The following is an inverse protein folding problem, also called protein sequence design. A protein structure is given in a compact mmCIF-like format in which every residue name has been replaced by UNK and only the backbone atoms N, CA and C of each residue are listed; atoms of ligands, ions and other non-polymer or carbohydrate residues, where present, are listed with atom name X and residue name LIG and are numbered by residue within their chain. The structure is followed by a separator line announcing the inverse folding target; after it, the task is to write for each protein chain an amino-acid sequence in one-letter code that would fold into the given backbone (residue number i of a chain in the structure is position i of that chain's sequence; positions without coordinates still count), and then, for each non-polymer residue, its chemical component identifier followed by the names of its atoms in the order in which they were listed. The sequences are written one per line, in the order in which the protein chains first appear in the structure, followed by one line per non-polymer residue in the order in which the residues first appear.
data_IF_181837691117
#
_entry.id   IF_181837691117
#
_cell.length_a   1.000
_cell.length_b   1.000
_cell.length_c   1.000
_cell.angle_alpha   90.00
_cell.angle_beta   90.00
_cell.angle_gamma   90.00
#
_symmetry.space_group_name_H-M   'P 1'
#
loop_
_entity.id
_entity.type
_entity.pdbx_description
1 polymer ?
#
# COMPACT_ATOMS: atom_id res chain seq x y z
N UNK A 1 13.98 6.51 53.64
CA UNK A 1 13.64 5.85 52.13
C UNK A 1 13.01 6.96 51.21
N UNK A 2 13.40 6.98 50.54
CA UNK A 2 12.68 8.37 49.26
C UNK A 2 11.89 7.34 48.57
N UNK A 3 10.56 7.70 48.05
CA UNK A 3 10.21 6.89 46.52
C UNK A 3 10.53 7.41 45.44
N UNK A 4 11.01 6.68 44.56
CA UNK A 4 11.48 7.03 43.05
C UNK A 4 9.69 6.96 42.75
N UNK A 5 9.25 7.97 41.88
CA UNK A 5 8.43 8.00 40.94
C UNK A 5 8.95 7.77 39.46
N UNK A 6 8.91 6.46 38.78
CA UNK A 6 8.84 6.20 37.47
C UNK A 6 8.10 7.03 36.74
N UNK A 7 8.49 8.08 35.99
CA UNK A 7 7.20 8.85 35.48
C UNK A 7 7.96 7.63 33.49
N UNK A 8 6.31 7.01 33.35
CA UNK A 8 6.60 6.53 32.01
C UNK A 8 6.38 7.93 31.20
N UNK A 9 6.58 8.05 31.00
CA UNK A 9 6.56 8.49 29.20
C UNK A 9 5.94 8.66 28.15
N UNK A 10 4.59 8.89 28.40
CA UNK A 10 3.66 8.54 27.26
C UNK A 10 4.10 9.20 26.08
N UNK A 11 4.80 9.13 24.78
CA UNK A 11 5.00 9.17 23.75
C UNK A 11 3.64 8.98 23.02
N UNK A 12 3.20 10.06 22.68
CA UNK A 12 2.04 10.57 21.51
C UNK A 12 2.89 10.44 20.68
N UNK A 13 2.66 9.28 19.57
CA UNK A 13 2.67 9.29 18.32
C UNK A 13 1.80 10.32 17.78
N UNK A 14 2.72 11.36 16.91
CA UNK A 14 1.37 12.28 16.17
C UNK A 14 1.39 11.57 14.91
N UNK A 15 0.19 10.95 14.66
CA UNK A 15 -0.44 10.33 13.75
C UNK A 15 -0.39 11.80 12.63
N UNK A 16 -0.24 11.63 11.34
CA UNK A 16 -0.11 12.60 11.04
C UNK A 16 -1.24 12.09 9.36
N UNK A 17 -2.08 13.08 9.45
CA UNK A 17 -3.66 13.04 8.76
C UNK A 17 -3.23 13.38 7.24
N UNK A 18 -3.20 12.54 6.06
CA UNK A 18 -2.85 13.01 5.01
C UNK A 18 -4.13 13.49 4.20
N UNK A 19 -4.19 14.69 4.04
CA UNK A 19 -5.39 15.55 3.37
C UNK A 19 -5.41 15.59 1.96
N UNK A 20 -6.36 14.54 1.27
CA UNK A 20 -5.91 13.81 -0.08
C UNK A 20 -6.21 13.95 -1.32
N UNK A 21 -6.94 15.28 -0.88
CA UNK A 21 -8.10 16.13 -2.22
C UNK A 21 -8.84 15.02 -3.12
N UNK A 22 -9.07 13.81 -2.43
CA UNK A 22 -9.78 13.40 -3.13
C UNK A 22 -11.31 13.15 -3.00
N UNK A 23 -11.75 14.26 -1.68
CA UNK A 23 -12.33 13.78 -0.50
C UNK A 23 -12.51 12.67 0.59
N UNK A 24 -11.11 12.49 0.73
CA UNK A 24 -10.55 11.32 1.42
C UNK A 24 -9.80 11.75 1.96
N UNK A 25 -9.68 11.05 3.95
CA UNK A 25 -8.75 11.24 4.60
C UNK A 25 -7.97 9.56 4.99
N UNK A 26 -7.01 9.62 5.52
CA UNK A 26 -6.51 8.06 6.48
C UNK A 26 -5.60 8.91 7.03
N UNK A 27 -5.38 7.86 8.02
CA UNK A 27 -3.68 8.35 8.96
C UNK A 27 -2.73 7.17 8.49
N UNK A 28 -1.51 8.08 8.29
CA UNK A 28 -0.32 7.29 7.92
C UNK A 28 -0.03 6.66 8.51
N UNK A 29 0.97 4.78 8.81
CA UNK A 29 1.54 4.36 9.74
C UNK A 29 2.30 4.75 10.55
N UNK A 30 2.61 5.23 11.57
CA UNK A 30 4.07 5.51 12.96
C UNK A 30 5.31 4.49 11.82
N UNK A 31 6.19 5.36 11.83
CA UNK A 31 7.50 4.47 11.45
C UNK A 31 7.68 4.50 9.98
N UNK A 32 6.70 5.30 9.11
CA UNK A 32 6.51 5.46 7.47
C UNK A 32 7.04 6.45 7.44
N UNK A 33 8.01 6.57 6.33
CA UNK A 33 8.38 8.02 5.96
C UNK A 33 8.02 8.57 4.83
N UNK A 34 7.48 9.79 5.24
CA UNK A 34 6.62 10.29 3.79
C UNK A 34 7.59 10.58 2.69
N UNK A 35 7.63 10.48 1.73
CA UNK A 35 8.27 11.15 0.15
C UNK A 35 8.07 12.33 -0.12
N UNK A 36 8.55 13.25 -0.83
CA UNK A 36 8.58 14.17 -1.57
C UNK A 36 6.83 13.80 -2.80
N UNK A 37 6.42 14.66 -2.77
CA UNK A 37 5.08 14.48 -3.53
C UNK A 37 5.60 14.56 -4.81
N UNK A 38 4.86 13.50 -5.48
CA UNK A 38 5.78 12.93 -7.21
C UNK A 38 4.52 12.63 -7.82
N UNK A 39 4.47 13.65 -9.20
CA UNK A 39 3.04 13.93 -10.22
C UNK A 39 1.76 12.17 -10.38
N UNK A 40 0.99 12.60 -10.38
CA UNK A 40 -0.09 11.71 -10.21
C UNK A 40 -0.48 10.84 -8.74
N UNK A 41 0.63 11.06 -7.86
CA UNK A 41 0.61 10.55 -6.52
C UNK A 41 -0.22 11.59 -5.26
N UNK A 42 -0.99 11.11 -4.58
CA UNK A 42 -1.10 11.67 -3.14
C UNK A 42 -0.52 11.49 -2.00
N UNK A 43 0.02 10.58 -2.11
CA UNK A 43 0.67 10.42 -1.24
C UNK A 43 2.26 8.96 -1.36
N UNK A 44 2.98 9.28 -0.94
CA UNK A 44 4.08 8.47 -0.97
C UNK A 44 5.08 7.96 -0.25
N UNK A 45 5.31 6.72 0.78
CA UNK A 45 5.84 6.27 1.87
C UNK A 45 6.59 5.27 1.53
N UNK A 46 7.68 5.58 2.06
CA UNK A 46 9.29 4.45 2.45
C UNK A 46 9.12 4.05 3.15
N UNK A 47 8.65 2.48 3.31
CA UNK A 47 8.57 1.68 4.37
C UNK A 47 9.53 1.21 4.71
N UNK A 48 9.94 1.05 6.21
CA UNK A 48 11.25 0.52 6.43
C UNK A 48 11.47 -0.94 6.20
N UNK A 49 12.55 -1.61 6.00
CA UNK A 49 12.82 -3.43 5.64
C UNK A 49 12.42 -3.74 6.89
N UNK A 50 12.07 -5.39 6.79
CA UNK A 50 12.53 -6.16 7.88
C UNK A 50 13.56 -6.55 8.09
N UNK A 51 14.08 -7.08 9.25
CA UNK A 51 15.33 -7.51 9.50
C UNK A 51 15.25 -8.79 8.32
N UNK A 52 16.99 -8.42 7.46
CA UNK A 52 16.97 -9.81 6.61
C UNK A 52 17.12 -9.56 5.38
N UNK A 53 16.16 -8.30 5.50
CA UNK A 53 15.84 -7.80 3.86
C UNK A 53 16.50 -6.49 3.56
N UNK A 54 16.93 -6.35 2.50
CA UNK A 54 18.00 -5.45 2.02
C UNK A 54 17.21 -4.17 1.29
N UNK A 55 16.02 -4.07 0.62
CA UNK A 55 15.11 -3.47 0.00
C UNK A 55 14.04 -2.71 1.07
N UNK A 56 13.52 -1.25 1.31
CA UNK A 56 12.88 -1.05 1.69
C UNK A 56 11.36 -1.28 0.83
N UNK A 57 10.26 -1.86 1.15
CA UNK A 57 9.18 -1.32 0.93
C UNK A 57 8.36 0.67 0.33
N UNK A 58 7.62 0.19 -0.72
CA UNK A 58 7.22 1.23 -1.08
C UNK A 58 5.80 1.23 -0.85
N UNK A 59 4.86 2.35 -0.67
CA UNK A 59 3.32 2.85 -0.58
C UNK A 59 3.17 4.15 -1.15
N UNK A 60 2.72 3.58 -2.59
CA UNK A 60 1.65 5.10 -3.01
C UNK A 60 0.66 5.13 -2.81
N UNK A 61 -0.02 5.73 -2.97
CA UNK A 61 -1.13 6.27 -3.27
C UNK A 61 -1.44 7.63 -4.14
N UNK A 62 -2.38 6.62 -5.14
CA UNK A 62 -2.63 7.54 -6.08
C UNK A 62 -4.31 7.90 -6.52
N UNK A 63 -4.49 9.20 -7.10
CA UNK A 63 -5.40 9.42 -7.48
C UNK A 63 -5.31 10.01 -9.33
N UNK A 64 -6.38 9.88 -9.95
CA UNK A 64 -6.67 10.07 -11.43
C UNK A 64 -7.54 11.17 -11.92
N UNK A 65 -8.06 11.56 -10.73
CA UNK A 65 -9.19 12.77 -11.27
C UNK A 65 -10.22 11.44 -11.15
N UNK A 66 -11.78 12.29 -10.96
CA UNK A 66 -13.43 11.98 -11.06
C UNK A 66 -13.73 10.87 -12.39
N UNK A 67 -13.88 9.82 -12.39
CA UNK A 67 -14.21 8.92 -13.36
C UNK A 67 -12.77 8.14 -13.96
N UNK A 68 -11.49 8.97 -13.52
CA UNK A 68 -10.42 8.41 -14.05
C UNK A 68 -9.26 6.99 -13.24
N UNK A 69 -8.98 6.24 -13.68
CA UNK A 69 -8.10 5.50 -13.21
C UNK A 69 -8.37 4.19 -13.87
N UNK A 70 -9.54 3.88 -14.84
CA UNK A 70 -10.11 2.81 -14.92
C UNK A 70 -11.05 2.06 -13.83
N UNK A 71 -11.68 0.88 -14.11
CA UNK A 71 -12.67 -0.08 -13.53
C UNK A 71 -11.90 -0.99 -12.18
N UNK A 72 -12.09 -1.55 -11.35
CA UNK A 72 -11.64 -2.00 -9.77
C UNK A 72 -10.57 -3.21 -10.56
N UNK A 73 -11.70 -4.12 -11.80
CA UNK A 73 -10.76 -5.16 -12.20
C UNK A 73 -9.98 -4.99 -13.28
N UNK A 74 -9.87 -3.90 -13.79
CA UNK A 74 -8.49 -3.85 -14.66
C UNK A 74 -7.34 -3.52 -14.22
N UNK A 75 -7.77 -2.68 -12.93
CA UNK A 75 -6.19 -2.31 -11.86
C UNK A 75 -6.28 -3.55 -11.19
N UNK A 76 -7.14 -4.47 -10.66
CA UNK A 76 -6.27 -6.14 -10.24
C UNK A 76 -5.88 -6.71 -11.28
N UNK A 77 -6.47 -6.86 -12.65
CA UNK A 77 -5.35 -7.64 -13.38
C UNK A 77 -4.40 -6.91 -13.58
N UNK A 78 -3.90 -5.93 -13.86
CA UNK A 78 -2.92 -5.71 -14.23
C UNK A 78 -2.14 -5.72 -12.79
N UNK A 79 -2.04 -5.42 -11.38
CA UNK A 79 -1.29 -5.40 -10.69
C UNK A 79 -1.11 -6.92 -9.99
N UNK A 80 -2.11 -7.73 -10.49
CA UNK A 80 -1.34 -9.42 -10.17
C UNK A 80 -0.51 -9.94 -11.77
N UNK A 81 -0.56 -9.07 -12.53
CA UNK A 81 0.01 -9.43 -13.66
C UNK A 81 1.33 -9.05 -13.64
N UNK A 82 1.71 -8.40 -12.91
CA UNK A 82 3.15 -7.72 -12.32
C UNK A 82 4.11 -8.61 -11.57
N UNK A 83 3.43 -9.47 -11.25
CA UNK A 83 3.84 -10.70 -10.51
C UNK A 83 3.71 -11.82 -10.81
N UNK A 84 5.12 -12.84 -11.20
CA UNK A 84 5.08 -14.12 -11.66
C UNK A 84 5.85 -15.24 -10.57
N UNK A 85 4.84 -16.18 -10.86
CA UNK A 85 5.11 -17.65 -10.34
C UNK A 85 6.86 -18.11 -10.80
N UNK A 86 7.02 -19.15 -10.02
CA UNK A 86 8.40 -19.61 -9.87
C UNK A 86 8.74 -20.03 -11.88
N UNK A 87 7.12 -20.64 -12.76
CA UNK A 87 7.30 -21.39 -13.25
C UNK A 87 6.95 -20.18 -14.88
N UNK A 88 7.52 -18.86 -14.59
CA UNK A 88 7.20 -18.00 -15.31
C UNK A 88 5.88 -17.40 -15.82
N UNK A 89 4.70 -17.86 -15.18
CA UNK A 89 3.19 -17.59 -15.13
C UNK A 89 2.95 -16.31 -14.38
N UNK A 90 2.00 -15.44 -14.57
CA UNK A 90 0.81 -14.35 -13.68
C UNK A 90 0.36 -15.17 -12.75
N UNK A 91 0.99 -14.55 -11.58
CA UNK A 91 0.41 -15.36 -10.11
C UNK A 91 -1.29 -15.24 -10.34
N UNK A 92 -1.80 -15.46 -10.92
CA UNK A 92 -2.94 -15.09 -10.84
C UNK A 92 -4.03 -16.00 -9.90
N UNK A 93 -3.70 -17.42 -9.74
CA UNK A 93 -4.06 -18.56 -8.81
C UNK A 93 -3.81 -17.86 -7.68
N UNK A 94 -2.64 -17.85 -6.98
CA UNK A 94 -2.08 -17.24 -5.51
C UNK A 94 -2.58 -15.88 -5.60
N UNK A 95 -3.26 -15.33 -6.27
CA UNK A 95 -3.49 -13.93 -5.56
C UNK A 95 -5.20 -14.24 -4.94
N UNK A 96 -5.45 -13.09 -3.67
CA UNK A 96 -6.26 -13.32 -2.77
C UNK A 96 -6.90 -11.78 -3.33
N UNK A 97 -8.11 -11.95 -3.56
CA UNK A 97 -8.71 -10.45 -3.45
C UNK A 97 -10.35 -10.70 -2.40
N UNK A 98 -10.70 -9.67 -1.63
CA UNK A 98 -11.37 -9.27 -0.88
C UNK A 98 -12.34 -8.06 -0.70
N UNK A 99 -13.76 -7.93 -0.40
CA UNK A 99 -13.96 -7.02 -0.33
C UNK A 99 -14.94 -6.73 0.50
N UNK A 100 -15.03 -5.25 0.85
CA UNK A 100 -14.85 -4.62 2.15
C UNK A 100 -16.07 -3.52 2.53
N UNK A 101 -16.60 -3.00 3.27
CA UNK A 101 -16.61 -1.58 3.78
C UNK A 101 -16.21 -1.06 4.80
N UNK A 102 -15.38 -0.20 4.49
CA UNK A 102 -15.08 0.93 5.77
C UNK A 102 -15.62 2.41 5.62
N UNK A 103 -16.07 2.73 6.97
CA UNK A 103 -17.00 3.47 7.13
C UNK A 103 -17.96 4.25 6.07
N UNK A 104 -18.35 3.23 5.16
CA UNK A 104 -19.57 3.70 4.36
C UNK A 104 -18.77 3.23 2.51
N UNK A 105 -17.51 3.42 3.14
CA UNK A 105 -16.47 3.81 1.61
C UNK A 105 -16.20 1.74 1.57
N UNK A 106 -16.84 1.75 -0.10
CA UNK A 106 -16.17 0.00 -1.15
C UNK A 106 -14.68 0.17 -1.04
N UNK A 107 -13.96 -0.81 -0.63
CA UNK A 107 -12.72 -1.14 -0.26
C UNK A 107 -12.76 -2.34 -1.23
N UNK A 108 -11.99 -2.65 -2.49
CA UNK A 108 -11.40 -3.91 -2.69
C UNK A 108 -9.69 -3.90 -2.91
N UNK A 109 -9.32 -5.35 -1.96
CA UNK A 109 -8.46 -5.30 -1.86
C UNK A 109 -7.50 -6.62 -2.22
N UNK A 110 -6.22 -6.69 -2.98
CA UNK A 110 -5.40 -7.47 -3.31
C UNK A 110 -4.51 -7.82 -2.56
N UNK A 111 -3.96 -9.41 -2.83
CA UNK A 111 -2.83 -9.64 -1.73
C UNK A 111 -2.01 -10.64 -2.88
N UNK A 112 -0.82 -10.62 -3.28
CA UNK A 112 -0.42 -11.11 -4.34
C UNK A 112 1.10 -11.00 -4.16
N UNK A 113 1.63 -12.66 -4.56
CA UNK A 113 3.19 -12.56 -4.23
C UNK A 113 3.93 -13.29 -5.43
N UNK A 114 5.34 -13.34 -5.80
CA UNK A 114 6.11 -14.04 -6.84
C UNK A 114 7.31 -13.08 -7.34
N UNK A 115 7.57 -13.23 -8.45
CA UNK A 115 8.84 -12.71 -8.96
C UNK A 115 8.16 -10.94 -9.48
N UNK A 116 8.27 -10.07 -9.00
CA UNK A 116 8.02 -8.84 -9.36
C UNK A 116 8.99 -8.18 -10.57
N UNK A 117 8.00 -7.96 -11.61
CA UNK A 117 8.10 -7.20 -12.83
C UNK A 117 8.55 -5.86 -13.26
N UNK A 118 8.35 -4.99 -11.85
CA UNK A 118 7.98 -3.53 -12.14
C UNK A 118 6.49 -2.75 -12.79
N UNK A 119 6.73 -1.78 -12.62
CA UNK A 119 5.36 -0.99 -13.07
C UNK A 119 5.48 -1.47 -14.74
N UNK A 120 6.23 -1.43 -15.31
CA UNK A 120 6.30 -1.20 -16.77
C UNK A 120 5.37 -2.84 -17.19
N UNK A 121 4.69 -2.83 -18.09
CA UNK A 121 4.38 -3.77 -19.33
C UNK A 121 5.53 -4.51 -20.20
N UNK A 122 5.64 -5.50 -20.83
CA UNK A 122 6.54 -6.53 -21.69
C UNK A 122 7.12 -5.74 -22.53
N UNK A 123 7.17 -3.80 -22.31
CA UNK A 123 7.58 -3.27 -23.11
C UNK A 123 8.85 -2.06 -22.00
N UNK A 124 8.80 -2.27 -20.94
CA UNK A 124 9.33 -1.91 -20.04
C UNK A 124 10.58 -2.57 -19.57
N UNK A 125 12.05 -2.92 -20.09
CA UNK A 125 12.40 -3.51 -19.88
C UNK A 125 13.36 -2.72 -18.88
N UNK A 126 13.15 -2.59 -17.53
CA UNK A 126 13.83 -2.40 -16.39
C UNK A 126 14.50 -3.63 -15.46
N UNK A 127 15.44 -4.43 -15.44
CA UNK A 127 16.31 -5.08 -14.82
C UNK A 127 15.43 -6.29 -15.11
N UNK A 128 16.03 -7.37 -14.24
CA UNK A 128 15.35 -8.51 -13.96
C UNK A 128 14.58 -9.14 -12.71
N UNK A 129 13.03 -9.60 -12.92
CA UNK A 129 12.01 -9.86 -12.06
C UNK A 129 12.91 -9.86 -10.72
N UNK A 130 12.18 -9.14 -9.59
CA UNK A 130 12.75 -9.31 -8.35
C UNK A 130 11.79 -10.29 -7.76
N UNK A 131 12.65 -11.67 -7.45
CA UNK A 131 12.17 -12.35 -6.62
C UNK A 131 12.01 -12.25 -5.09
N UNK A 132 10.75 -12.49 -4.58
CA UNK A 132 10.32 -13.00 -3.01
C UNK A 132 10.00 -11.53 -2.63
N UNK A 133 9.24 -11.23 -3.84
CA UNK A 133 8.28 -9.55 -3.82
C UNK A 133 6.69 -10.16 -3.30
N UNK A 134 6.44 -8.99 -2.49
CA UNK A 134 4.74 -9.32 -2.46
C UNK A 134 4.21 -7.81 -2.76
N UNK A 135 2.57 -7.61 -2.86
CA UNK A 135 1.47 -6.73 -3.49
C UNK A 135 0.81 -6.33 -2.26
N UNK A 136 0.30 -6.13 -0.98
CA UNK A 136 -1.08 -5.32 -0.71
C UNK A 136 -1.51 -4.22 -1.40
N UNK A 137 -2.72 -4.58 -2.19
CA UNK A 137 -3.63 -3.21 -2.81
C UNK A 137 -4.61 -2.98 -2.38
N UNK A 138 -5.27 -1.56 -2.17
CA UNK A 138 -6.28 -1.62 -1.99
C UNK A 138 -7.01 -0.35 -2.87
N UNK A 139 -7.98 -0.61 -3.31
CA UNK A 139 -8.74 0.35 -4.43
C UNK A 139 -10.16 1.12 -3.74
N UNK A 140 -10.08 2.16 -3.29
CA UNK A 140 -11.36 2.90 -2.55
C UNK A 140 -12.47 4.01 -3.41
N UNK A 141 -13.60 3.12 -3.66
CA UNK A 141 -13.99 4.11 -3.93
C UNK A 141 -14.83 4.99 -3.41
N UNK A 142 -14.00 6.51 -3.54
CA UNK A 142 -14.45 7.52 -2.56
C UNK A 142 -15.58 8.16 -3.39
N UNK A 143 -15.83 8.98 -2.61
CA UNK A 143 -17.03 10.36 -3.33
C UNK A 143 -16.53 11.04 -4.41
N UNK A 144 -15.43 11.22 -4.59
CA UNK A 144 -14.49 11.96 -6.13
C UNK A 144 -13.96 11.36 -6.74
N UNK A 145 -14.17 10.07 -6.55
CA UNK A 145 -13.32 8.58 -7.33
C UNK A 145 -12.79 7.67 -6.67
N UNK A 146 -12.23 6.80 -7.58
CA UNK A 146 -11.14 5.85 -7.09
C UNK A 146 -9.90 6.43 -6.30
N UNK A 147 -9.54 5.51 -5.32
CA UNK A 147 -8.35 6.26 -4.43
C UNK A 147 -7.76 4.89 -4.37
N UNK A 148 -5.79 4.51 -5.28
CA UNK A 148 -5.51 3.78 -5.06
C UNK A 148 -4.18 3.68 -4.38
N UNK A 149 -4.24 2.55 -3.17
CA UNK A 149 -3.17 2.67 -2.04
C UNK A 149 -2.42 1.06 -2.58
N UNK A 150 -1.05 1.08 -3.32
CA UNK A 150 -0.67 0.22 -3.34
C UNK A 150 0.82 -0.10 -3.17
N UNK A 151 1.18 -0.73 -1.54
CA UNK A 151 2.38 -1.14 -1.62
C UNK A 151 2.86 -2.53 -1.49
N UNK A 152 3.90 -2.40 -2.10
CA UNK A 152 5.09 -3.01 -2.56
C UNK A 152 6.14 -3.54 -2.26
N UNK A 153 7.29 -4.37 -1.88
CA UNK A 153 8.38 -4.74 -1.24
C UNK A 153 8.49 -6.09 -1.42
N UNK A 154 9.83 -6.43 -0.34
CA UNK A 154 10.08 -7.77 -0.30
C UNK A 154 9.01 -8.07 0.78
N UNK A 155 8.38 -9.69 0.33
CA UNK A 155 7.91 -10.23 1.22
C UNK A 155 7.62 -9.94 2.70
N UNK A 156 8.86 -10.49 2.95
CA UNK A 156 8.93 -10.34 4.74
C UNK A 156 8.66 -8.66 5.25
N UNK A 157 9.36 -7.99 4.30
CA UNK A 157 9.18 -6.80 4.63
C UNK A 157 7.43 -5.72 4.86
N UNK A 158 6.47 -6.54 3.52
CA UNK A 158 4.92 -6.33 3.18
C UNK A 158 4.87 -6.92 4.51
N UNK A 159 4.80 -8.41 4.59
CA UNK A 159 4.64 -9.05 6.31
C UNK A 159 4.55 -8.37 7.26
N UNK A 160 5.60 -7.93 7.59
CA UNK A 160 5.93 -7.24 8.97
C UNK A 160 4.68 -5.99 9.06
N UNK A 161 4.99 -5.51 7.61
CA UNK A 161 4.06 -4.28 8.20
C UNK A 161 2.66 -4.22 7.55
N UNK A 162 1.90 -5.31 7.64
CA UNK A 162 0.85 -5.78 7.05
C UNK A 162 -0.09 -5.22 7.93
N UNK A 163 0.13 -5.30 9.29
CA UNK A 163 -0.89 -4.48 10.35
C UNK A 163 -0.92 -3.12 10.21
N UNK A 164 0.08 -2.41 9.69
CA UNK A 164 -0.13 -1.19 9.88
C UNK A 164 -0.98 -0.99 8.55
N UNK A 165 -0.71 -1.37 7.05
CA UNK A 165 -1.39 -1.11 6.23
C UNK A 165 -2.71 -1.31 6.02
N UNK A 166 -3.47 -2.38 6.91
CA UNK A 166 -4.38 -2.65 7.50
C UNK A 166 -5.34 -1.89 8.21
N UNK A 167 -4.49 -0.74 9.12
CA UNK A 167 -5.06 -0.35 9.96
C UNK A 167 -5.20 1.32 9.23
N UNK A 168 -4.10 1.63 8.71
CA UNK A 168 -4.23 3.05 7.50
C UNK A 168 -5.47 2.63 7.03
N UNK A 169 -5.79 1.58 6.16
CA UNK A 169 -7.37 1.49 5.57
C UNK A 169 -8.51 1.31 6.37
N UNK A 170 -8.11 1.34 7.61
CA UNK A 170 -9.17 1.19 8.55
C UNK A 170 -9.78 2.59 9.04
N UNK A 171 -8.40 3.33 9.22
CA UNK A 171 -8.83 5.13 9.09
C UNK A 171 -9.15 5.80 8.54
N UNK A 172 -9.61 4.84 7.11
CA UNK A 172 -10.10 5.46 5.96
C UNK A 172 -11.40 6.34 5.97
N UNK A 173 -11.81 7.74 5.76
CA UNK A 173 -13.04 7.84 6.20
C UNK A 173 -13.24 9.02 4.64
N UNK A 174 -14.61 9.42 4.59
CA UNK A 174 -15.00 11.11 3.29
C UNK A 174 -14.61 12.06 4.52
N UNK A 175 -14.06 12.77 3.54
CA UNK A 175 -13.68 14.36 4.25
C UNK A 175 -15.44 15.23 4.10
#
# INVERSE_FOLDING_TARGET
MAPRIILAGLAAGFALIADAGAGLHWTAPAGWKSETQRPMRLATYEVPHAAGDRDNGECGVYYFGPGQGGSVEANLDRWIGQFLEADGKPSKAAAKVDKRAVHGLKVTSVDVSGAYTGMGGPMARSGAPKAGYRLLGAIVEGPQGSVFFKFTGPARTVAHNQTAFDQMLASLGPQ
#
